data_IF_076115525502
#
_entry.id   IF_076115525502
#
_cell.length_a   1.000
_cell.length_b   1.000
_cell.length_c   1.000
_cell.angle_alpha   90.00
_cell.angle_beta   90.00
_cell.angle_gamma   90.00
#
_symmetry.space_group_name_H-M   'P 1'
#
loop_
_entity.id
_entity.type
_entity.pdbx_description
1 polymer ?
#
# COMPACT_ATOMS: atom_id res chain seq x y z
N UNK A 1 -1.34 20.98 41.29
CA UNK A 1 -1.48 19.53 41.55
C UNK A 1 -2.48 19.49 40.32
N UNK A 2 -2.61 19.10 38.85
CA UNK A 2 -3.53 19.01 37.73
C UNK A 2 -2.80 17.80 37.08
N UNK A 3 -2.92 16.43 37.40
CA UNK A 3 -2.61 15.33 36.54
C UNK A 3 -3.27 15.61 34.84
N UNK A 4 -3.10 16.19 33.62
CA UNK A 4 -3.56 15.79 32.75
C UNK A 4 -2.87 14.09 32.44
N UNK A 5 -3.89 13.67 32.46
CA UNK A 5 -4.18 11.86 32.05
C UNK A 5 -4.36 12.15 30.71
N UNK A 6 -4.18 12.12 30.12
CA UNK A 6 -3.96 12.06 28.75
C UNK A 6 -4.78 10.34 28.20
N UNK A 7 -5.92 9.55 28.59
CA UNK A 7 -6.27 8.83 28.03
C UNK A 7 -5.99 8.58 26.31
N UNK A 8 -4.77 7.46 26.45
CA UNK A 8 -4.06 6.49 26.02
C UNK A 8 -4.88 5.19 25.61
N UNK A 9 -6.11 5.24 26.10
CA UNK A 9 -6.94 3.99 25.59
C UNK A 9 -8.30 4.35 25.32
N UNK A 10 -8.12 4.95 24.10
CA UNK A 10 -9.53 4.84 23.30
C UNK A 10 -9.21 4.31 22.37
N UNK A 11 -8.27 3.44 21.57
CA UNK A 11 -8.17 2.54 20.72
C UNK A 11 -8.39 0.83 20.93
N UNK A 12 -9.98 0.68 20.92
CA UNK A 12 -10.35 -0.53 21.58
C UNK A 12 -10.21 -1.67 19.92
N UNK A 13 -9.79 -2.19 19.78
CA UNK A 13 -9.77 -3.78 19.53
C UNK A 13 -10.70 -2.83 18.21
N UNK A 14 -10.78 -2.31 17.10
CA UNK A 14 -11.20 -2.83 15.79
C UNK A 14 -10.05 -3.72 14.92
N UNK A 15 -10.13 -4.42 14.06
CA UNK A 15 -10.25 -5.11 12.85
C UNK A 15 -9.53 -4.11 11.96
N UNK A 16 -8.60 -3.13 12.21
CA UNK A 16 -8.02 -2.14 11.15
C UNK A 16 -7.54 -2.77 9.74
N UNK A 17 -8.30 -3.39 9.18
CA UNK A 17 -8.13 -3.28 7.78
C UNK A 17 -7.84 -2.91 7.07
N UNK A 18 -7.27 -1.50 7.23
CA UNK A 18 -6.80 -0.79 6.16
C UNK A 18 -6.10 1.00 7.19
N UNK A 19 -5.59 1.77 6.78
CA UNK A 19 -5.27 2.71 7.02
C UNK A 19 -5.16 3.51 5.74
N UNK A 20 -6.22 4.85 5.58
CA UNK A 20 -5.66 5.85 4.59
C UNK A 20 -4.78 6.54 4.58
N UNK A 21 -3.91 6.76 3.49
CA UNK A 21 -2.75 8.26 3.60
C UNK A 21 -2.97 9.84 3.97
N UNK A 22 -2.28 10.15 4.37
CA UNK A 22 -2.18 11.28 5.15
C UNK A 22 -1.97 12.67 4.39
N UNK A 23 -2.47 13.87 3.96
CA UNK A 23 -1.52 14.40 3.60
C UNK A 23 -0.52 15.08 3.29
N UNK A 24 0.83 15.24 2.58
CA UNK A 24 2.22 15.02 2.54
C UNK A 24 2.04 16.60 3.76
N UNK A 25 3.31 16.27 4.41
CA UNK A 25 3.67 17.54 5.40
C UNK A 25 3.88 19.18 4.67
N UNK A 26 3.83 19.07 3.60
CA UNK A 26 4.58 20.56 2.98
C UNK A 26 3.70 20.56 1.55
N UNK A 27 2.50 20.68 1.59
CA UNK A 27 1.42 21.31 0.03
C UNK A 27 2.44 21.96 -0.49
N UNK A 28 3.18 22.62 -0.47
CA UNK A 28 4.85 23.53 -1.75
C UNK A 28 5.78 22.42 -2.13
N UNK A 29 6.20 21.98 -0.89
CA UNK A 29 7.62 20.80 -1.31
C UNK A 29 7.34 19.84 -2.26
N UNK A 30 6.82 19.58 -1.60
CA UNK A 30 5.50 18.00 -2.08
C UNK A 30 4.51 18.01 -3.29
N UNK A 31 4.51 19.20 -4.10
CA UNK A 31 3.18 19.24 -4.70
C UNK A 31 2.67 18.19 -5.56
N UNK A 32 3.56 17.33 -6.14
CA UNK A 32 3.21 16.22 -6.72
C UNK A 32 2.25 14.91 -6.15
N UNK A 33 3.09 14.92 -5.23
CA UNK A 33 2.50 14.04 -3.81
C UNK A 33 0.97 14.40 -2.64
N UNK A 34 0.58 15.50 -3.02
CA UNK A 34 -0.16 16.06 -3.02
C UNK A 34 -1.62 16.01 -3.82
N UNK A 35 -0.47 16.44 -5.35
CA UNK A 35 -1.90 16.45 -6.62
C UNK A 35 -2.46 14.80 -6.48
N UNK A 36 -1.34 13.80 -6.41
CA UNK A 36 -1.82 12.27 -6.15
C UNK A 36 -2.86 11.90 -5.03
N UNK A 37 -2.41 12.47 -3.96
CA UNK A 37 -3.14 12.29 -2.40
C UNK A 37 -4.53 13.30 -2.48
N UNK A 38 -4.76 14.28 -3.47
CA UNK A 38 -6.10 14.81 -3.76
C UNK A 38 -6.79 13.95 -4.64
N UNK A 39 -6.35 13.84 -5.69
CA UNK A 39 -7.08 13.22 -6.70
C UNK A 39 -8.11 11.70 -5.78
N UNK A 40 -6.62 10.72 -5.54
CA UNK A 40 -7.39 9.75 -4.78
C UNK A 40 -7.66 10.28 -3.58
N UNK A 41 -7.89 10.88 -2.74
CA UNK A 41 -9.03 10.62 -1.86
C UNK A 41 -10.35 11.45 -2.34
N UNK A 42 -10.35 11.94 -3.38
CA UNK A 42 -11.33 12.42 -4.09
C UNK A 42 -12.10 11.14 -5.02
N UNK A 43 -11.35 11.02 -5.53
CA UNK A 43 -12.38 9.37 -6.38
C UNK A 43 -12.63 8.75 -5.50
N UNK A 44 -11.47 8.17 -4.32
CA UNK A 44 -12.05 7.07 -2.96
C UNK A 44 -13.49 7.19 -2.19
N UNK A 45 -13.87 8.70 -2.66
CA UNK A 45 -15.19 8.97 -1.90
C UNK A 45 -16.54 8.54 -2.75
N UNK A 46 -16.12 8.68 -3.94
CA UNK A 46 -17.43 8.30 -5.04
C UNK A 46 -17.35 6.93 -5.72
N UNK A 47 -16.57 6.11 -4.98
CA UNK A 47 -16.63 4.75 -5.79
C UNK A 47 -17.78 4.13 -4.97
N UNK A 48 -18.70 3.56 -6.00
CA UNK A 48 -20.04 3.13 -5.57
C UNK A 48 -19.72 1.84 -5.22
N UNK A 49 -18.69 1.23 -4.17
CA UNK A 49 -18.04 0.05 -3.51
C UNK A 49 -18.61 0.10 -1.99
N UNK A 50 -18.95 -0.81 -1.12
CA UNK A 50 -18.85 -1.48 -0.04
C UNK A 50 -17.45 -1.77 0.76
N UNK A 51 -16.73 -2.61 -0.36
CA UNK A 51 -15.84 -3.37 -0.24
C UNK A 51 -14.43 -2.81 -0.46
N UNK A 52 -13.96 -2.01 0.65
CA UNK A 52 -12.78 -0.83 0.86
C UNK A 52 -11.21 -1.56 -0.21
N UNK A 53 -11.48 -2.51 -0.22
CA UNK A 53 -10.03 -3.29 -1.06
C UNK A 53 -10.47 -2.76 -2.60
N UNK A 54 -11.62 -2.98 -2.90
CA UNK A 54 -11.95 -2.38 -4.47
C UNK A 54 -12.31 -0.95 -4.93
N UNK A 55 -12.26 -0.36 -3.35
CA UNK A 55 -12.42 0.86 -3.32
C UNK A 55 -11.30 1.88 -3.41
N UNK A 56 -9.79 1.14 -3.20
CA UNK A 56 -8.53 2.12 -3.09
C UNK A 56 -8.08 1.33 -4.39
N UNK A 57 -8.27 0.19 -4.84
CA UNK A 57 -7.84 -0.14 -6.05
C UNK A 57 -8.09 0.24 -7.15
N UNK A 58 -9.76 0.78 -7.22
CA UNK A 58 -10.00 1.93 -8.41
C UNK A 58 -9.43 2.75 -8.29
N UNK A 59 -9.35 3.51 -7.23
CA UNK A 59 -9.47 4.66 -7.02
C UNK A 59 -7.57 5.28 -7.44
N UNK A 60 -6.50 4.04 -6.91
CA UNK A 60 -5.21 4.25 -7.50
C UNK A 60 -5.20 4.40 -9.27
N UNK A 61 -5.36 3.37 -10.08
CA UNK A 61 -6.00 3.09 -11.00
C UNK A 61 -6.36 4.83 -11.79
N UNK A 62 -7.89 5.10 -11.50
CA UNK A 62 -8.22 6.16 -11.87
C UNK A 62 -7.37 7.52 -11.42
N UNK A 63 -6.27 7.81 -10.64
CA UNK A 63 -5.90 8.80 -10.07
C UNK A 63 -4.42 8.41 -11.39
N UNK A 64 -3.64 7.23 -11.65
CA UNK A 64 -2.81 6.81 -11.96
C UNK A 64 -3.36 7.29 -13.82
N UNK A 65 -4.44 6.83 -14.23
CA UNK A 65 -4.73 7.44 -16.04
C UNK A 65 -4.70 9.14 -16.16
N UNK A 66 -5.49 9.96 -14.73
CA UNK A 66 -6.26 10.98 -14.65
C UNK A 66 -4.30 12.13 -14.71
N UNK A 67 -3.57 11.17 -14.14
CA UNK A 67 -2.46 11.91 -14.38
C UNK A 67 -1.14 11.46 -15.07
N UNK A 68 -1.75 10.67 -16.12
CA UNK A 68 -0.61 9.88 -17.00
C UNK A 68 0.73 9.40 -15.91
N UNK A 69 0.59 8.97 -15.00
CA UNK A 69 1.22 8.25 -13.82
C UNK A 69 1.04 6.34 -14.47
N UNK A 70 2.41 5.69 -13.95
CA UNK A 70 2.22 4.44 -13.59
C UNK A 70 1.02 3.89 -12.71
N UNK A 71 0.76 3.19 -12.35
CA UNK A 71 -0.26 2.68 -11.34
C UNK A 71 0.47 2.03 -9.75
N UNK A 72 2.37 1.62 -9.88
CA UNK A 72 2.78 1.10 -9.28
C UNK A 72 3.57 2.88 -8.67
N UNK A 73 4.04 4.04 -9.50
CA UNK A 73 4.34 4.56 -8.87
C UNK A 73 3.55 5.63 -8.04
N UNK A 74 1.82 5.48 -8.67
CA UNK A 74 0.52 6.23 -7.25
C UNK A 74 1.01 5.42 -6.33
N UNK A 75 0.79 3.83 -6.02
CA UNK A 75 0.59 2.85 -4.84
C UNK A 75 1.76 3.26 -4.18
N UNK A 76 3.05 3.47 -4.51
CA UNK A 76 3.96 3.98 -3.94
C UNK A 76 4.15 5.16 -3.09
N UNK A 77 3.33 6.26 -3.73
CA UNK A 77 3.12 7.57 -2.97
C UNK A 77 1.99 7.61 -2.28
N UNK A 78 1.45 6.72 -2.06
CA UNK A 78 -0.07 6.49 -1.35
C UNK A 78 0.50 5.73 -0.13
N UNK A 79 1.88 4.60 -0.35
CA UNK A 79 2.07 4.14 0.83
C UNK A 79 3.20 5.03 1.75
N UNK A 80 3.80 5.63 1.10
CA UNK A 80 5.04 6.33 1.28
C UNK A 80 4.28 7.57 2.27
N UNK A 81 2.77 8.17 2.00
CA UNK A 81 2.13 8.59 2.87
C UNK A 81 1.02 8.16 3.82
N UNK A 82 1.63 6.96 3.90
CA UNK A 82 0.72 6.23 5.26
C UNK A 82 -0.47 4.88 4.98
N UNK A 83 -0.48 5.50 3.59
CA UNK A 83 -1.59 4.26 2.69
C UNK A 83 -1.24 2.62 3.62
N UNK A 84 -2.02 2.06 4.36
CA UNK A 84 -2.17 0.88 4.47
C UNK A 84 -3.43 -0.15 4.28
N UNK A 85 -3.01 -1.25 3.06
CA UNK A 85 -4.29 -2.13 3.06
C UNK A 85 -3.99 -3.52 2.56
N UNK A 86 -4.96 -4.53 2.54
CA UNK A 86 -4.46 -6.09 1.95
C UNK A 86 -4.07 -6.04 0.73
N UNK A 87 -3.28 -6.99 0.50
CA UNK A 87 -2.42 -6.71 -1.11
C UNK A 87 -3.55 -7.41 -2.03
N UNK A 88 -4.22 -7.68 -2.10
CA UNK A 88 -5.56 -7.68 -3.11
C UNK A 88 -6.32 -6.04 -3.60
N UNK A 89 -6.20 -5.47 -2.23
CA UNK A 89 -6.23 -3.61 -2.91
C UNK A 89 -5.12 -3.03 -3.62
N UNK A 90 -3.77 -3.65 -3.84
CA UNK A 90 -2.95 -2.65 -4.47
C UNK A 90 -2.35 -3.30 -6.00
N UNK A 91 -2.27 -2.59 -7.51
CA UNK A 91 -1.87 -3.07 -8.27
C UNK A 91 -0.44 -4.11 -8.79
N UNK A 92 -1.15 -4.76 -9.43
CA UNK A 92 0.30 -6.16 -9.47
C UNK A 92 1.56 -5.73 -9.71
N UNK A 93 1.47 -4.66 -10.46
CA UNK A 93 3.20 -3.89 -10.64
C UNK A 93 3.99 -3.51 -9.40
N UNK A 94 3.16 -3.09 -8.71
CA UNK A 94 3.15 -2.62 -6.90
C UNK A 94 3.86 -3.31 -6.45
N UNK A 95 2.77 -4.82 -6.00
CA UNK A 95 3.47 -5.44 -5.65
C UNK A 95 4.79 -6.23 -5.91
N UNK A 96 4.71 -6.38 -7.37
CA UNK A 96 6.15 -6.93 -7.95
C UNK A 96 7.26 -5.98 -7.38
N UNK A 97 7.03 -4.81 -7.60
CA UNK A 97 8.33 -3.90 -7.09
C UNK A 97 8.20 -3.63 -5.62
N UNK A 98 7.44 -3.65 -4.86
CA UNK A 98 7.71 -3.96 -3.31
C UNK A 98 8.05 -5.50 -3.05
N UNK A 99 7.54 -6.38 -3.48
CA UNK A 99 8.57 -7.59 -3.04
C UNK A 99 9.59 -7.63 -3.60
N UNK A 100 9.93 -7.60 -4.78
CA UNK A 100 11.64 -7.38 -5.10
C UNK A 100 12.14 -6.02 -4.61
N UNK A 101 11.43 -5.14 -3.79
CA UNK A 101 12.30 -4.49 -2.93
C UNK A 101 12.52 -4.72 -1.47
N UNK A 102 11.78 -5.74 -0.30
CA UNK A 102 11.76 -6.08 0.60
C UNK A 102 12.65 -7.49 0.61
N UNK A 103 13.07 -7.82 -0.89
CA UNK A 103 13.86 -9.33 -0.69
C UNK A 103 15.68 -8.26 -0.58
N UNK A 104 15.88 -6.73 -0.84
CA UNK A 104 16.81 -6.28 -0.75
C UNK A 104 17.95 -6.21 0.32
N UNK A 105 18.69 -5.87 0.53
CA UNK A 105 18.97 -5.03 1.83
C UNK A 105 18.72 -3.66 2.10
N UNK A 106 18.42 -3.05 3.30
CA UNK A 106 17.89 -1.47 3.25
C UNK A 106 18.92 -0.84 3.11
N UNK A 107 20.49 -0.93 2.22
CA UNK A 107 21.12 -0.03 2.23
C UNK A 107 21.73 -0.80 0.79
N UNK A 108 21.09 -1.22 0.29
CA UNK A 108 21.11 -1.78 -1.39
C UNK A 108 20.24 -0.19 -2.58
N UNK A 109 20.78 0.04 -3.43
CA UNK A 109 19.90 0.88 -4.31
C UNK A 109 18.51 0.30 -4.83
N UNK A 110 17.49 0.61 -4.48
CA UNK A 110 16.32 0.16 -4.62
C UNK A 110 15.91 -0.71 -3.37
N UNK A 111 16.52 -0.93 -2.06
CA UNK A 111 16.41 -1.63 -0.97
C UNK A 111 14.67 -0.72 -0.52
N UNK A 112 14.13 -1.54 0.58
CA UNK A 112 12.64 -1.03 1.29
C UNK A 112 13.17 0.51 1.76
N UNK A 113 12.26 0.84 1.58
CA UNK A 113 12.00 2.38 2.75
C UNK A 113 11.14 2.52 3.94
N UNK A 114 11.30 2.60 5.18
CA UNK A 114 10.42 2.97 6.50
C UNK A 114 8.78 2.40 6.18
N UNK A 115 8.52 3.63 5.04
CA UNK A 115 6.71 2.66 4.92
C UNK A 115 6.70 1.11 4.27
N UNK A 116 7.71 0.96 3.38
CA UNK A 116 7.11 -0.36 2.49
C UNK A 116 7.51 -1.39 4.10
N UNK A 117 8.27 -1.10 4.66
CA UNK A 117 8.37 -1.87 6.25
C UNK A 117 7.33 -2.11 6.87
N UNK A 118 6.84 -0.89 7.26
CA UNK A 118 5.39 -0.87 8.05
C UNK A 118 4.13 -1.39 7.00
N UNK A 119 4.64 -1.55 5.49
CA UNK A 119 3.33 -1.98 4.62
C UNK A 119 3.77 -3.61 4.91
N UNK A 120 4.59 -4.35 5.07
CA UNK A 120 4.86 -5.53 5.12
C UNK A 120 4.62 -6.20 6.76
N UNK A 121 5.04 -5.28 7.66
CA UNK A 121 4.43 -5.63 9.24
C UNK A 121 2.61 -5.69 9.21
N UNK A 122 2.36 -4.35 8.41
CA UNK A 122 0.94 -4.62 8.65
C UNK A 122 0.11 -5.76 7.71
N UNK A 123 0.76 -6.59 7.18
CA UNK A 123 0.70 -7.82 6.46
C UNK A 123 0.59 -9.03 7.12
N UNK A 124 1.58 -8.82 7.72
CA UNK A 124 2.21 -9.67 9.29
C UNK A 124 0.73 -9.58 10.07
N UNK A 125 0.25 -8.48 10.47
CA UNK A 125 -0.78 -8.39 11.32
C UNK A 125 -1.63 -8.62 10.96
N UNK A 126 -2.26 -8.75 9.67
CA UNK A 126 -3.80 -8.85 9.43
C UNK A 126 -3.43 -10.27 8.46
N UNK A 127 -2.73 -11.20 9.18
CA UNK A 127 -2.79 -12.53 8.35
C UNK A 127 -2.15 -12.54 7.44
N UNK A 128 -1.95 -11.86 6.07
CA UNK A 128 -1.47 -12.23 5.05
C UNK A 128 0.13 -12.97 4.62
N UNK A 129 -0.12 -14.06 3.67
CA UNK A 129 0.91 -15.08 3.49
C UNK A 129 2.10 -14.40 3.42
N UNK A 130 3.74 -14.44 4.13
CA UNK A 130 4.68 -14.17 3.97
C UNK A 130 5.35 -14.61 2.51
N UNK A 131 4.88 -15.50 1.89
CA UNK A 131 5.19 -15.99 0.36
C UNK A 131 4.56 -15.42 -0.19
N UNK A 132 3.14 -14.89 0.27
CA UNK A 132 2.42 -14.04 -1.62
C UNK A 132 3.23 -14.17 -2.45
N UNK A 133 4.18 -13.57 -2.85
CA UNK A 133 5.50 -13.12 -3.84
C UNK A 133 6.01 -14.23 -4.08
N UNK A 134 6.30 -15.17 -3.81
CA UNK A 134 7.06 -16.50 -4.28
C UNK A 134 5.97 -17.18 -4.74
N UNK A 135 4.52 -17.44 -4.94
CA UNK A 135 3.82 -18.08 -5.53
C UNK A 135 3.65 -17.81 -6.92
N UNK A 136 3.83 -16.72 -7.09
CA UNK A 136 3.83 -16.06 -8.65
C UNK A 136 5.21 -16.57 -9.45
N UNK A 137 6.17 -17.23 -8.53
CA UNK A 137 7.42 -17.35 -10.02
C UNK A 137 7.42 -18.98 -9.77
N UNK A 138 6.78 -19.89 -8.89
CA UNK A 138 6.82 -20.93 -8.59
C UNK A 138 5.33 -21.80 -9.54
N UNK A 139 5.28 -21.42 -10.38
CA UNK A 139 4.73 -22.40 -11.79
C UNK A 139 5.74 -23.79 -11.94
N UNK A 140 5.60 -24.53 -11.00
CA UNK A 140 6.92 -25.46 -11.26
C UNK A 140 6.45 -26.23 -13.12
N UNK A 141 8.11 -25.80 -13.46
CA UNK A 141 7.75 -26.54 -14.92
C UNK A 141 7.75 -28.17 -14.92
N UNK A 142 6.31 -28.66 -15.20
CA UNK A 142 6.12 -30.36 -15.14
C UNK A 142 6.70 -30.77 -16.49
N UNK A 143 7.85 -30.96 -15.90
CA UNK A 143 8.59 -31.77 -17.12
C UNK A 143 8.02 -32.76 -17.88
N UNK A 144 7.26 -32.34 -18.99
CA UNK A 144 6.36 -33.12 -19.99
C UNK A 144 7.31 -34.79 -20.27
N UNK A 145 7.26 -35.55 -19.43
CA UNK A 145 8.16 -36.89 -19.87
C UNK A 145 7.08 -37.52 -21.11
N UNK A 146 7.63 -37.16 -22.37
CA UNK A 146 7.23 -37.75 -23.38
C UNK A 146 7.54 -39.40 -23.19
N UNK A 147 6.41 -40.13 -23.21
CA UNK A 147 6.91 -41.50 -23.16
C UNK A 147 6.99 -41.59 -24.72
#
# INVERSE_FOLDING_TARGET
>A
MTHYIGNRDVFSNQNIRHALPLPPPSAVEQKDEMAIYARFMRHLRHVPSSRMEIKILSAIQFTADIMDLSDAHVAKVLVDLGLRAPRVAFPADFLSFIDGALMRSPLDIGGPNAPMVELRDFWHSIGEDKFAAFKTNFDIAVPVLSA
#
